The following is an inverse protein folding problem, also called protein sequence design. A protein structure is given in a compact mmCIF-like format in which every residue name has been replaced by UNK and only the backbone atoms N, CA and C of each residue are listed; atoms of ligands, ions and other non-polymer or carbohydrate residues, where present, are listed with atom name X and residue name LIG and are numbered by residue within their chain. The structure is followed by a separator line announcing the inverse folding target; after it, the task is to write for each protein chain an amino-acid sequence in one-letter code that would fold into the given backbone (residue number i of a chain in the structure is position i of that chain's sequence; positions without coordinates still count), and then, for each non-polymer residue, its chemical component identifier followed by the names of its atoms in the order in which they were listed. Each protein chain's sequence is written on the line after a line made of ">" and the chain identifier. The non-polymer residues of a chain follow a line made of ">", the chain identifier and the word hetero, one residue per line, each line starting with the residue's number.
data_IF_912721699104
#
_entry.id   IF_912721699104
#
_cell.length_a   1.000
_cell.length_b   1.000
_cell.length_c   1.000
_cell.angle_alpha   90.00
_cell.angle_beta   90.00
_cell.angle_gamma   90.00
#
_symmetry.space_group_name_H-M   'P 1'
#
loop_
_entity.id
_entity.type
_entity.pdbx_description
1 polymer ?
#
# COMPACT_ATOMS: atom_id res chain seq x y z
N UNK A 1 29.08 -24.10 18.78
CA UNK A 1 28.35 -25.09 19.42
C UNK A 1 27.15 -24.23 19.89
N UNK A 2 26.19 -24.21 18.49
CA UNK A 2 25.51 -23.55 19.20
C UNK A 2 24.00 -24.00 19.38
N UNK A 3 23.44 -24.19 20.74
CA UNK A 3 22.29 -24.75 20.92
C UNK A 3 20.79 -24.04 20.42
N UNK A 4 20.21 -24.81 19.23
CA UNK A 4 19.02 -24.60 18.98
C UNK A 4 18.10 -24.85 20.02
N UNK A 5 17.18 -23.03 20.34
CA UNK A 5 16.48 -23.81 21.56
C UNK A 5 15.10 -23.95 20.63
N UNK A 6 14.58 -24.90 20.73
CA UNK A 6 12.92 -25.10 19.86
C UNK A 6 11.83 -24.68 20.69
N UNK A 7 11.60 -24.08 19.82
CA UNK A 7 9.59 -23.32 19.51
C UNK A 7 8.53 -24.51 19.69
N UNK A 8 8.32 -24.48 20.81
CA UNK A 8 7.25 -24.89 20.89
C UNK A 8 6.01 -25.27 19.83
N UNK A 9 5.39 -26.16 19.45
CA UNK A 9 4.12 -26.78 18.26
C UNK A 9 2.81 -25.36 18.69
N UNK A 10 2.77 -24.44 17.97
CA UNK A 10 1.39 -24.06 17.95
C UNK A 10 0.29 -24.75 17.64
N UNK A 11 -0.58 -25.47 18.77
CA UNK A 11 -1.57 -26.28 18.02
C UNK A 11 -2.23 -25.28 17.71
N UNK A 12 -3.03 -25.70 16.65
CA UNK A 12 -5.03 -25.14 16.18
C UNK A 12 -5.74 -24.34 16.81
N UNK A 13 -5.34 -23.02 16.35
CA UNK A 13 -6.54 -22.30 16.54
C UNK A 13 -7.24 -21.80 15.09
N UNK A 14 -6.78 -22.66 13.83
CA UNK A 14 -7.24 -22.36 12.31
C UNK A 14 -8.76 -22.69 11.94
N UNK A 15 -9.48 -23.21 12.78
CA UNK A 15 -10.17 -24.02 12.41
C UNK A 15 -11.99 -23.54 12.47
N UNK A 16 -11.86 -22.27 12.71
CA UNK A 16 -13.69 -21.41 12.52
C UNK A 16 -13.85 -20.45 11.67
N UNK A 17 -12.80 -20.19 10.75
CA UNK A 17 -13.52 -18.51 9.78
C UNK A 17 -12.98 -19.39 8.34
N UNK A 18 -12.76 -20.41 8.01
CA UNK A 18 -12.99 -21.17 6.82
C UNK A 18 -13.92 -21.81 6.19
N UNK A 19 -15.57 -21.48 6.73
CA UNK A 19 -16.70 -21.93 6.40
C UNK A 19 -17.80 -20.81 5.27
N UNK A 20 -17.37 -21.10 4.16
CA UNK A 20 -18.32 -20.73 3.29
C UNK A 20 -18.40 -20.11 1.92
N UNK A 21 -16.97 -19.93 1.22
CA UNK A 21 -16.66 -19.83 -0.49
C UNK A 21 -16.34 -20.50 -0.77
N UNK A 22 -17.79 -21.15 -1.68
CA UNK A 22 -17.09 -21.70 -2.98
C UNK A 22 -17.10 -21.24 -4.24
N UNK A 23 -16.24 -21.31 -4.88
CA UNK A 23 -15.94 -19.91 -6.12
C UNK A 23 -17.34 -21.39 -6.84
N UNK A 24 -17.67 -19.45 -7.84
CA UNK A 24 -18.62 -20.85 -9.01
C UNK A 24 -18.27 -20.57 -9.80
N UNK A 25 -18.40 -22.12 -10.40
CA UNK A 25 -17.51 -23.54 -11.31
C UNK A 25 -18.22 -22.72 -12.23
N UNK A 26 -17.28 -21.75 -12.98
CA UNK A 26 -17.90 -21.81 -14.67
C UNK A 26 -16.95 -19.99 -14.95
N UNK A 27 -16.58 -20.33 -15.95
CA UNK A 27 -15.47 -18.99 -16.96
C UNK A 27 -16.23 -17.50 -17.21
N UNK A 28 -16.64 -17.11 -16.11
CA UNK A 28 -17.30 -15.60 -16.31
C UNK A 28 -16.99 -14.78 -16.39
N UNK A 29 -17.31 -14.11 -17.89
CA UNK A 29 -16.93 -12.88 -18.73
C UNK A 29 -16.14 -12.36 -17.70
N UNK A 30 -16.32 -12.27 -16.62
CA UNK A 30 -14.83 -11.33 -15.89
C UNK A 30 -13.61 -11.59 -15.91
N UNK A 31 -13.68 -13.05 -15.90
CA UNK A 31 -12.04 -13.46 -15.49
C UNK A 31 -11.20 -13.80 -16.99
N UNK A 32 -11.99 -13.96 -18.37
CA UNK A 32 -11.66 -14.15 -19.45
C UNK A 32 -11.37 -12.26 -20.04
N UNK A 33 -11.76 -11.21 -19.16
CA UNK A 33 -11.52 -9.93 -19.44
C UNK A 33 -10.32 -9.46 -18.51
N UNK A 34 -10.23 -10.17 -17.23
CA UNK A 34 -8.94 -10.26 -16.61
C UNK A 34 -7.40 -10.89 -17.42
N UNK A 35 -7.84 -11.83 -18.22
CA UNK A 35 -6.88 -12.79 -18.67
C UNK A 35 -6.65 -11.44 -19.82
N UNK A 36 -7.42 -11.16 -20.31
CA UNK A 36 -7.03 -10.12 -21.73
C UNK A 36 -6.57 -8.90 -21.27
N UNK A 37 -6.55 -8.32 -20.56
CA UNK A 37 -6.36 -7.05 -19.79
C UNK A 37 -4.63 -7.19 -19.32
N UNK A 38 -4.82 -8.56 -18.54
CA UNK A 38 -3.06 -8.84 -17.98
C UNK A 38 -2.25 -9.36 -19.09
N UNK A 39 -2.50 -10.24 -20.06
CA UNK A 39 -1.86 -9.73 -21.76
C UNK A 39 -1.80 -9.01 -21.89
N UNK A 40 -2.46 -7.95 -22.61
CA UNK A 40 -2.62 -6.61 -23.19
C UNK A 40 -0.99 -5.55 -22.27
N UNK A 41 -1.36 -5.89 -20.84
CA UNK A 41 -0.22 -5.14 -20.52
C UNK A 41 1.22 -5.63 -20.20
N UNK A 42 1.33 -6.47 -20.26
CA UNK A 42 2.73 -7.47 -20.42
C UNK A 42 3.20 -7.02 -21.73
N UNK A 43 2.20 -7.24 -22.93
CA UNK A 43 2.81 -7.01 -24.34
C UNK A 43 2.98 -5.11 -24.07
N UNK A 44 2.15 -4.58 -23.76
CA UNK A 44 2.65 -3.44 -23.64
C UNK A 44 3.94 -3.06 -22.83
N UNK A 45 3.97 -3.53 -21.54
CA UNK A 45 5.74 -3.30 -20.68
C UNK A 45 6.40 -4.02 -21.55
N UNK A 46 6.71 -4.84 -22.31
CA UNK A 46 7.54 -5.58 -23.00
C UNK A 46 7.78 -4.77 -24.18
N UNK A 47 6.57 -4.41 -25.28
CA UNK A 47 7.21 -3.37 -25.94
C UNK A 47 7.95 -1.88 -25.36
N UNK A 48 7.17 -1.65 -24.50
CA UNK A 48 7.72 -0.42 -23.81
C UNK A 48 9.09 -0.29 -23.42
N UNK A 49 9.51 -1.34 -23.23
CA UNK A 49 10.67 -0.96 -23.06
C UNK A 49 12.20 -1.25 -24.10
N UNK A 50 11.46 -1.40 -25.48
CA UNK A 50 12.12 -1.31 -27.06
C UNK A 50 12.20 0.42 -27.29
N UNK A 51 12.94 0.52 -27.42
CA UNK A 51 13.02 2.04 -28.04
C UNK A 51 12.22 2.51 -29.42
N UNK A 52 11.67 1.83 -30.51
CA UNK A 52 10.68 1.78 -31.15
C UNK A 52 9.17 1.64 -30.79
N UNK A 53 9.21 1.06 -29.78
CA UNK A 53 7.78 0.99 -29.27
C UNK A 53 7.16 1.65 -28.25
N UNK A 54 7.86 2.55 -27.27
CA UNK A 54 7.85 3.91 -26.69
C UNK A 54 6.93 4.91 -28.20
N UNK A 55 7.69 5.17 -28.58
CA UNK A 55 7.82 6.03 -30.10
C UNK A 55 6.41 5.66 -30.69
N UNK A 56 6.24 4.50 -31.02
CA UNK A 56 4.86 3.78 -31.41
C UNK A 56 3.54 4.27 -30.83
N UNK A 57 3.40 3.72 -28.79
CA UNK A 57 3.08 3.85 -27.62
C UNK A 57 2.43 5.45 -28.23
N UNK A 58 3.04 6.49 -28.77
CA UNK A 58 2.89 8.15 -28.57
C UNK A 58 2.18 8.02 -30.01
N UNK A 59 2.71 7.33 -31.15
CA UNK A 59 2.25 7.89 -32.22
C UNK A 59 0.75 7.39 -32.21
N UNK A 60 0.64 5.94 -31.66
CA UNK A 60 -1.02 5.50 -31.58
C UNK A 60 -1.77 6.11 -30.70
N UNK A 61 -1.60 7.02 -29.60
CA UNK A 61 -2.00 7.67 -28.62
C UNK A 61 -2.54 9.02 -29.29
N UNK A 62 -2.07 9.38 -30.20
CA UNK A 62 -1.94 10.45 -31.37
C UNK A 62 -3.50 10.43 -32.66
N UNK A 63 -3.31 9.05 -32.85
CA UNK A 63 -4.42 8.66 -33.73
C UNK A 63 -6.22 9.01 -33.35
N UNK A 64 -6.49 9.40 -33.91
CA UNK A 64 -8.23 9.57 -33.94
C UNK A 64 -8.63 8.08 -33.06
N UNK A 65 -9.02 7.85 -31.79
CA UNK A 65 -9.59 7.08 -31.17
C UNK A 65 -8.06 5.77 -30.63
N UNK A 66 -7.10 6.32 -31.47
CA UNK A 66 -6.10 4.96 -30.33
C UNK A 66 -5.65 5.17 -29.02
N UNK A 67 -6.13 6.91 -28.49
CA UNK A 67 -6.05 6.34 -26.74
C UNK A 67 -7.34 6.18 -26.41
N UNK A 68 -8.73 5.84 -26.55
CA UNK A 68 -9.99 4.65 -26.54
C UNK A 68 -9.42 3.52 -26.52
N UNK A 69 -8.89 3.22 -27.94
CA UNK A 69 -8.63 1.40 -28.06
C UNK A 69 -7.62 1.12 -27.09
N UNK A 70 -6.01 1.68 -26.51
CA UNK A 70 -5.59 1.74 -25.64
C UNK A 70 -6.00 1.63 -24.08
N UNK A 71 -7.16 2.36 -23.98
CA UNK A 71 -7.76 2.33 -22.25
C UNK A 71 -9.01 1.14 -22.37
N UNK A 72 -8.92 0.94 -23.42
CA UNK A 72 -10.00 -0.18 -23.41
C UNK A 72 -9.75 -1.90 -23.27
N UNK A 73 -8.37 -1.84 -23.95
CA UNK A 73 -7.02 -2.42 -23.81
C UNK A 73 -7.13 -2.92 -23.01
N UNK A 74 -6.06 -1.91 -22.15
CA UNK A 74 -5.43 -1.87 -20.88
C UNK A 74 -6.54 -1.95 -19.31
N UNK A 75 -8.04 -1.76 -19.82
CA UNK A 75 -9.15 -1.82 -18.67
C UNK A 75 -8.74 -1.19 -17.38
N UNK A 76 -8.76 -1.58 -16.47
CA UNK A 76 -8.07 -1.15 -15.17
C UNK A 76 -6.64 -0.48 -15.06
N UNK A 77 -5.82 -0.77 -15.64
CA UNK A 77 -4.26 -0.47 -16.07
C UNK A 77 -4.08 0.64 -16.37
N UNK A 78 -4.65 1.32 -16.78
CA UNK A 78 -4.67 2.95 -17.45
C UNK A 78 -4.71 4.13 -16.57
N UNK A 79 -4.23 5.19 -16.46
CA UNK A 79 -4.24 6.16 -15.91
C UNK A 79 -5.29 6.46 -15.53
N UNK A 80 -5.99 6.92 -14.41
CA UNK A 80 -7.16 8.26 -13.89
C UNK A 80 -6.91 9.16 -13.29
N UNK A 81 -7.78 10.33 -14.42
CA UNK A 81 -7.85 11.55 -13.47
C UNK A 81 -8.08 11.73 -12.08
N UNK A 82 -8.86 10.98 -11.60
CA UNK A 82 -9.68 10.78 -10.01
C UNK A 82 -9.73 9.81 -9.57
N UNK A 83 -9.83 9.35 -7.74
CA UNK A 83 -9.46 8.29 -7.33
C UNK A 83 -10.85 7.33 -7.39
N UNK A 84 -12.13 8.29 -7.76
CA UNK A 84 -13.05 7.80 -7.99
C UNK A 84 -13.43 7.19 -9.25
N UNK A 85 -13.13 7.50 -10.14
CA UNK A 85 -12.95 7.19 -11.89
C UNK A 85 -12.26 6.00 -11.48
N UNK A 86 -11.19 5.73 -10.81
CA UNK A 86 -10.11 4.33 -10.74
C UNK A 86 -10.97 3.58 -10.11
N UNK A 87 -11.53 3.70 -9.01
CA UNK A 87 -12.48 2.69 -8.35
C UNK A 87 -13.86 2.39 -8.96
N UNK A 88 -14.32 2.86 -9.52
CA UNK A 88 -15.75 2.43 -10.46
C UNK A 88 -14.95 1.78 -11.79
N UNK A 89 -13.79 2.03 -12.02
CA UNK A 89 -13.26 0.84 -12.96
C UNK A 89 -12.48 -0.20 -12.85
N UNK A 90 -12.27 -0.23 -11.32
CA UNK A 90 -11.71 -1.66 -10.91
C UNK A 90 -13.17 -2.61 -9.98
N UNK A 91 -14.18 -1.61 -9.46
CA UNK A 91 -15.34 -2.21 -9.00
C UNK A 91 -16.02 -3.96 -9.92
N UNK A 92 -15.87 -3.92 -11.07
CA UNK A 92 -16.30 -4.91 -11.69
C UNK A 92 -15.57 -6.05 -11.89
N UNK A 93 -14.80 -6.07 -11.11
CA UNK A 93 -13.18 -6.71 -11.00
C UNK A 93 -12.86 -7.29 -9.24
N UNK A 94 -13.32 -6.19 -8.83
CA UNK A 94 -12.14 -6.36 -7.39
C UNK A 94 -13.81 -7.22 -6.44
N UNK A 95 -13.95 -8.66 -6.39
CA UNK A 95 -14.15 -8.98 -5.79
C UNK A 95 -13.52 -9.07 -4.47
N UNK A 96 -12.52 -8.58 -3.63
CA UNK A 96 -12.04 -8.19 -2.57
C UNK A 96 -10.96 -7.07 -2.76
N UNK A 97 -11.86 -5.62 -2.69
CA UNK A 97 -10.28 -4.71 -2.45
C UNK A 97 -9.80 -4.67 -1.97
N UNK A 98 -8.87 -3.22 -1.43
CA UNK A 98 -7.95 -3.82 -0.37
C UNK A 98 -7.78 -3.42 1.07
N UNK A 99 -9.64 -3.29 1.08
CA UNK A 99 -10.12 -2.84 1.86
C UNK A 99 -10.64 -4.19 3.17
N UNK A 100 -10.75 -5.09 2.55
CA UNK A 100 -11.37 -6.22 2.99
C UNK A 100 -10.55 -7.13 3.59
N UNK A 101 -10.96 -7.36 4.70
CA UNK A 101 -10.27 -7.78 6.49
C UNK A 101 -9.09 -8.72 5.76
N UNK A 102 -9.40 -9.63 4.90
CA UNK A 102 -8.74 -11.30 4.60
C UNK A 102 -7.40 -10.47 3.85
N UNK A 103 -7.35 -9.31 2.95
CA UNK A 103 -5.99 -8.66 2.53
C UNK A 103 -5.84 -7.96 3.27
N UNK A 104 -6.22 -7.37 4.43
CA UNK A 104 -4.94 -6.21 5.39
C UNK A 104 -4.19 -7.58 6.73
N UNK A 105 -5.28 -8.74 6.44
CA UNK A 105 -4.28 -9.64 7.20
C UNK A 105 -2.95 -10.45 6.22
N UNK A 106 -3.55 -10.42 4.98
CA UNK A 106 -2.48 -11.35 4.48
C UNK A 106 -1.14 -10.31 4.13
N UNK A 107 -1.48 -8.75 3.68
CA UNK A 107 -0.54 -7.48 3.58
C UNK A 107 0.26 -7.65 5.09
N UNK A 108 -0.42 -7.46 6.32
CA UNK A 108 0.62 -7.34 7.03
C UNK A 108 1.65 -8.42 7.08
N UNK A 109 1.43 -9.51 7.10
CA UNK A 109 2.36 -11.11 7.24
C UNK A 109 3.52 -10.19 6.30
N UNK A 110 2.76 -10.01 5.09
CA UNK A 110 4.14 -9.55 4.15
C UNK A 110 4.88 -8.67 4.18
N UNK A 111 4.59 -7.70 5.12
CA UNK A 111 4.80 -6.05 5.66
C UNK A 111 5.64 -5.93 6.46
N UNK A 112 5.72 -7.23 7.79
CA UNK A 112 6.60 -7.22 8.59
C UNK A 112 7.61 -7.41 8.96
N UNK A 113 8.06 -8.14 7.30
CA UNK A 113 9.56 -7.46 6.86
C UNK A 113 10.24 -6.72 5.82
N UNK A 114 11.32 -6.60 6.51
CA UNK A 114 11.92 -5.08 6.01
C UNK A 114 12.25 -5.47 4.35
N UNK A 115 12.05 -4.80 3.34
CA UNK A 115 11.96 -5.04 2.30
C UNK A 115 13.50 -3.87 1.66
N UNK A 116 13.81 -4.21 0.86
CA UNK A 116 14.85 -3.12 0.13
C UNK A 116 14.59 -2.05 -0.05
N UNK A 117 14.03 -1.81 -0.60
CA UNK A 117 13.19 -0.27 -0.05
C UNK A 117 12.55 0.29 0.60
N UNK A 118 12.66 -0.63 1.68
CA UNK A 118 12.91 -0.02 3.42
C UNK A 118 14.15 0.58 3.78
N UNK A 119 15.59 0.46 3.09
CA UNK A 119 16.74 0.54 3.82
C UNK A 119 17.25 1.42 4.11
N UNK A 120 16.80 2.60 3.13
CA UNK A 120 17.16 4.08 2.96
C UNK A 120 15.79 4.85 4.22
N UNK A 121 14.72 4.72 4.33
CA UNK A 121 13.84 4.55 5.42
C UNK A 121 14.49 4.19 6.62
N UNK A 122 14.99 2.93 7.02
CA UNK A 122 15.69 2.51 7.96
C UNK A 122 17.29 3.41 8.68
N UNK A 123 17.77 3.74 7.49
CA UNK A 123 19.08 4.28 7.43
C UNK A 123 18.61 5.38 8.56
N UNK A 124 17.92 6.15 7.81
CA UNK A 124 17.22 7.50 8.45
C UNK A 124 16.88 7.66 10.12
N UNK A 125 16.00 7.30 9.85
CA UNK A 125 15.06 6.63 11.34
C UNK A 125 15.66 6.04 12.36
N UNK A 126 16.67 4.70 12.29
CA UNK A 126 17.79 4.62 13.43
C UNK A 126 18.49 5.74 13.86
N UNK A 127 18.93 6.49 13.49
CA UNK A 127 19.52 8.16 13.72
C UNK A 127 18.83 8.91 14.66
N UNK A 128 17.66 8.91 14.37
CA UNK A 128 16.58 9.77 14.97
C UNK A 128 16.43 9.37 16.49
N UNK A 129 15.99 7.93 15.86
CA UNK A 129 14.97 7.15 17.10
C UNK A 129 15.74 7.16 18.53
N UNK A 130 16.47 7.57 18.91
CA UNK A 130 17.24 7.79 20.54
C UNK A 130 16.38 8.92 20.56
N UNK A 131 16.20 10.08 20.16
CA UNK A 131 15.34 11.61 20.57
C UNK A 131 14.46 11.45 20.10
N UNK A 132 13.07 10.74 19.02
CA UNK A 132 11.96 10.36 19.09
C UNK A 132 11.12 10.24 20.41
N UNK A 133 10.19 10.76 20.64
CA UNK A 133 8.66 10.05 21.29
C UNK A 133 7.59 10.12 20.89
N UNK A 134 7.35 11.00 19.57
CA UNK A 134 5.77 10.56 19.07
C UNK A 134 6.52 10.26 17.13
N UNK A 135 6.01 9.45 16.50
CA UNK A 135 6.16 9.33 15.46
C UNK A 135 4.46 8.93 15.07
N UNK A 136 4.21 9.77 13.60
CA UNK A 136 3.34 9.70 12.60
C UNK A 136 3.29 8.86 11.58
N UNK A 137 2.45 7.87 11.66
CA UNK A 137 2.69 6.72 10.59
C UNK A 137 1.82 6.95 9.01
N UNK A 138 1.62 7.79 8.31
CA UNK A 138 0.50 7.69 7.43
C UNK A 138 0.45 6.83 6.25
N UNK A 139 -0.93 5.90 6.31
CA UNK A 139 -1.00 4.94 5.69
C UNK A 139 -0.83 3.38 6.43
N UNK A 140 -0.11 3.42 7.77
CA UNK A 140 0.63 2.53 8.00
C UNK A 140 -0.34 1.61 8.53
N UNK A 141 -2.02 1.01 7.97
CA UNK A 141 -2.31 0.17 7.89
C UNK A 141 -2.63 -0.52 9.58
N UNK A 142 -3.07 -1.58 9.79
CA UNK A 142 -2.57 -2.99 11.53
C UNK A 142 -1.32 -1.68 11.94
N UNK A 143 -0.22 -1.38 11.68
CA UNK A 143 0.81 -0.90 12.28
C UNK A 143 2.20 -1.59 11.75
N UNK A 144 1.79 -2.07 10.12
CA UNK A 144 2.92 -2.80 9.70
C UNK A 144 4.13 -2.23 10.14
N UNK A 145 4.64 -0.88 9.49
CA UNK A 145 5.76 -0.44 10.01
C UNK A 145 6.41 -0.34 11.31
N UNK A 146 5.68 -0.40 12.33
CA UNK A 146 5.76 -0.18 13.26
C UNK A 146 6.34 -1.85 13.87
N UNK A 147 5.31 -2.88 13.25
CA UNK A 147 6.28 -4.08 13.78
C UNK A 147 7.76 -4.19 12.73
N UNK A 148 7.60 -4.18 11.48
CA UNK A 148 8.42 -3.99 10.68
C UNK A 148 9.94 -3.65 11.55
N UNK A 149 9.62 -1.80 11.52
CA UNK A 149 10.96 -2.21 12.10
C UNK A 149 11.31 -1.91 13.71
N UNK A 150 10.65 -2.33 14.36
CA UNK A 150 11.07 -2.47 15.81
C UNK A 150 11.93 -4.02 15.85
N UNK A 151 11.98 -4.54 14.51
CA UNK A 151 12.99 -5.50 14.58
C UNK A 151 14.14 -5.46 14.26
N UNK A 152 14.26 -3.95 13.92
CA UNK A 152 15.35 -3.30 13.33
C UNK A 152 16.10 -2.34 14.56
N UNK A 153 15.63 -1.52 15.09
CA UNK A 153 15.37 -0.68 15.56
C UNK A 153 15.35 -0.75 17.28
N UNK A 154 15.74 -0.37 18.12
CA UNK A 154 15.50 -0.45 19.54
C UNK A 154 14.72 0.98 19.84
N UNK A 155 13.37 1.13 19.58
CA UNK A 155 12.51 2.28 20.21
C UNK A 155 12.05 2.13 21.42
N UNK A 156 12.49 3.26 21.95
CA UNK A 156 12.15 3.99 23.27
C UNK A 156 11.32 3.27 24.25
N UNK A 157 10.73 2.78 25.22
CA UNK A 157 9.80 2.35 26.03
C UNK A 157 8.17 3.38 25.91
N UNK A 158 9.25 5.10 25.74
CA UNK A 158 7.44 5.90 25.98
C UNK A 158 7.69 6.71 24.96
N UNK A 159 7.64 5.87 23.39
CA UNK A 159 7.83 6.42 22.10
C UNK A 159 6.48 5.92 22.15
N UNK A 160 5.42 6.81 21.23
CA UNK A 160 4.32 6.67 20.95
C UNK A 160 4.67 6.40 19.58
N UNK A 161 4.04 5.59 18.91
CA UNK A 161 3.80 5.61 17.42
C UNK A 161 2.17 5.53 17.12
N UNK A 162 1.56 6.67 16.29
CA UNK A 162 0.64 6.98 16.07
C UNK A 162 0.06 6.66 14.55
N UNK A 163 -0.25 5.63 13.79
CA UNK A 163 -0.81 5.55 12.84
C UNK A 163 -2.01 6.02 12.04
N UNK A 164 -2.07 6.54 11.02
CA UNK A 164 -3.05 7.38 10.85
C UNK A 164 -3.70 6.24 9.34
N UNK A 165 -4.96 6.06 9.54
CA UNK A 165 -5.57 5.55 8.11
C UNK A 165 -6.68 5.18 8.24
N UNK A 166 -7.59 4.43 7.60
CA UNK A 166 -8.97 4.23 7.32
C UNK A 166 -9.82 3.74 8.41
N UNK A 167 -11.07 3.92 8.79
CA UNK A 167 -11.67 2.78 9.92
C UNK A 167 -11.29 1.03 9.60
N UNK A 168 -11.36 0.72 8.84
CA UNK A 168 -10.95 -0.95 9.03
C UNK A 168 -9.78 -1.46 9.16
N UNK A 169 -8.83 -0.78 8.22
CA UNK A 169 -7.30 -0.94 8.93
C UNK A 169 -6.57 -0.57 10.56
N UNK A 170 -7.42 0.35 10.76
CA UNK A 170 -7.46 1.13 12.77
C UNK A 170 -8.03 -0.10 13.34
N UNK A 171 -9.60 -0.69 13.04
CA UNK A 171 -9.58 -1.53 13.91
C UNK A 171 -9.14 -2.83 14.32
N UNK A 172 -8.38 -3.43 12.64
CA UNK A 172 -7.81 -4.48 12.89
C UNK A 172 -6.43 -4.40 13.47
N UNK A 173 -6.02 -2.85 13.04
CA UNK A 173 -4.24 -2.59 14.76
C UNK A 173 -4.56 -2.64 15.94
N UNK A 174 -5.95 -2.21 16.21
CA UNK A 174 -6.51 -2.29 17.36
C UNK A 174 -5.90 -3.34 18.11
N UNK A 175 -6.89 -4.55 17.48
CA UNK A 175 -6.92 -5.58 18.11
C UNK A 175 -6.13 -6.36 18.63
N UNK A 176 -5.55 -6.24 17.01
CA UNK A 176 -3.37 -6.73 17.52
C UNK A 176 -2.88 -6.24 18.20
N UNK A 177 -2.87 -4.97 18.37
CA UNK A 177 -2.10 -4.39 19.53
C UNK A 177 -1.99 -4.74 20.93
N UNK A 178 -3.87 -5.10 20.83
CA UNK A 178 -4.01 -5.80 22.36
C UNK A 178 -3.80 -7.09 22.61
N UNK A 179 -4.07 -7.70 21.51
CA UNK A 179 -3.49 -9.23 21.55
C UNK A 179 -1.92 -9.38 22.01
N UNK A 180 -1.16 -8.29 21.17
CA UNK A 180 0.42 -8.63 21.47
C UNK A 180 0.77 -7.64 22.80
N UNK A 181 -0.18 -7.15 23.56
CA UNK A 181 0.16 -6.11 24.59
C UNK A 181 1.08 -5.22 24.19
N UNK A 182 0.79 -4.95 22.89
CA UNK A 182 1.78 -3.58 22.67
C UNK A 182 0.66 -2.49 22.93
N UNK A 183 1.47 -1.42 23.95
CA UNK A 183 0.86 -0.01 24.23
C UNK A 183 1.52 1.11 23.33
N UNK A 184 2.65 1.43 22.88
CA UNK A 184 3.02 1.91 22.05
C UNK A 184 2.34 2.67 20.75
N UNK A 185 1.48 1.65 20.09
CA UNK A 185 0.53 1.97 19.07
C UNK A 185 -0.94 2.26 19.35
N UNK A 186 -0.52 3.91 18.70
CA UNK A 186 -2.06 4.48 18.50
C UNK A 186 -2.56 4.41 17.35
N UNK A 187 -3.75 4.52 17.13
CA UNK A 187 -4.44 4.30 15.66
C UNK A 187 -5.56 5.39 15.86
N UNK A 188 -5.61 6.54 14.73
CA UNK A 188 -6.60 7.50 14.21
C UNK A 188 -6.78 7.74 13.02
N UNK A 189 -8.23 8.54 13.01
CA UNK A 189 -8.21 8.86 11.53
C UNK A 189 -8.38 10.61 11.32
N UNK A 190 -7.60 11.07 12.88
CA UNK A 190 -7.62 12.64 12.52
C UNK A 190 -6.51 13.11 12.48
N UNK A 191 -6.39 13.87 11.68
CA UNK A 191 -4.67 14.22 10.52
C UNK A 191 -4.30 15.10 11.84
N UNK A 192 -5.03 15.79 12.85
CA UNK A 192 -4.61 17.16 13.56
C UNK A 192 -3.57 16.59 14.28
N UNK A 193 -3.95 15.00 14.87
CA UNK A 193 -2.83 14.12 16.01
C UNK A 193 -1.89 14.36 15.35
N UNK A 194 -1.40 14.69 13.88
CA UNK A 194 0.06 15.09 13.32
C UNK A 194 0.72 15.94 13.97
N UNK A 195 0.19 16.77 14.65
CA UNK A 195 0.41 18.31 15.21
C UNK A 195 2.01 18.20 16.24
N UNK A 196 2.96 18.82 16.02
CA UNK A 196 3.82 18.30 16.89
C UNK A 196 4.69 17.00 17.23
N UNK A 197 3.94 16.36 16.02
CA UNK A 197 5.03 14.84 16.16
C UNK A 197 6.60 15.28 15.68
N UNK A 198 7.52 14.51 16.10
CA UNK A 198 8.77 14.67 16.00
C UNK A 198 9.04 13.96 14.42
N UNK A 199 8.61 13.04 14.22
CA UNK A 199 8.64 12.35 12.88
C UNK A 199 7.36 11.50 12.13
N UNK A 200 7.14 12.55 11.36
CA UNK A 200 5.53 11.77 10.42
C UNK A 200 6.42 11.03 9.17
N UNK A 201 5.96 9.84 9.31
CA UNK A 201 6.96 8.66 7.99
C UNK A 201 5.42 8.69 6.97
N UNK A 202 5.62 8.51 5.87
CA UNK A 202 4.81 8.49 4.55
C UNK A 202 5.41 7.15 3.90
N UNK A 203 5.30 6.32 3.72
CA UNK A 203 5.69 5.49 3.43
C UNK A 203 4.62 4.23 2.01
N UNK A 204 4.76 4.75 0.88
CA UNK A 204 4.07 3.86 -0.14
C UNK A 204 2.40 4.37 0.32
N UNK A 205 2.03 5.54 0.95
CA UNK A 205 0.57 6.36 0.89
C UNK A 205 -0.06 7.30 0.47
N UNK A 206 1.51 8.20 0.12
CA UNK A 206 1.33 9.73 -0.42
C UNK A 206 0.33 9.61 -1.54
N UNK A 207 0.52 8.34 -2.23
CA UNK A 207 -0.34 8.68 -3.81
C UNK A 207 -1.80 8.17 -3.91
N UNK A 208 -2.42 7.73 -2.22
CA UNK A 208 -3.63 8.01 -2.26
C UNK A 208 -4.30 9.01 -1.45
N UNK A 209 -3.54 10.64 -1.40
CA UNK A 209 -3.91 11.55 -1.33
C UNK A 209 -4.40 12.34 -2.36
N UNK A 210 -5.66 13.20 -2.36
CA UNK A 210 -5.80 13.39 -3.77
C UNK A 210 -5.39 15.11 -3.19
N UNK A 211 -5.24 15.81 -2.40
CA UNK A 211 -4.71 16.90 -1.64
C UNK A 211 -3.25 16.90 -1.58
N UNK A 212 -2.79 17.97 -1.91
CA UNK A 212 -1.89 17.81 -1.57
C UNK A 212 -0.53 18.15 -0.31
N UNK A 213 0.17 17.39 -0.38
CA UNK A 213 0.94 17.60 1.56
C UNK A 213 0.97 18.43 2.06
N UNK A 214 1.23 19.19 0.82
CA UNK A 214 1.90 20.71 1.66
C UNK A 214 0.48 21.79 2.40
N UNK A 215 -0.52 21.32 2.07
CA UNK A 215 -1.63 21.73 1.82
C UNK A 215 -2.17 21.26 3.18
N UNK A 216 -1.97 19.83 3.40
CA UNK A 216 -2.40 19.40 4.38
C UNK A 216 -1.37 19.75 5.80
N UNK A 217 0.11 19.71 5.65
CA UNK A 217 0.69 19.97 6.74
C UNK A 217 0.46 21.90 7.17
N UNK A 218 0.22 22.77 6.07
CA UNK A 218 -0.63 23.60 6.60
C UNK A 218 -1.44 24.53 7.31
N UNK A 219 -2.55 23.20 7.50
CA UNK A 219 -3.12 23.45 8.07
C UNK A 219 -3.35 22.40 9.88
N UNK A 220 -1.88 22.00 9.83
CA UNK A 220 -1.29 21.47 11.36
C UNK A 220 -1.00 22.77 12.02
N UNK A 221 -1.31 22.99 13.45
CA UNK A 221 -0.66 23.86 14.33
C UNK A 221 1.02 24.11 13.98
N UNK A 222 1.14 22.80 14.80
CA UNK A 222 2.87 22.80 14.79
C UNK A 222 3.41 21.47 13.74
N UNK A 223 4.05 21.97 13.09
CA UNK A 223 4.95 21.19 11.75
C UNK A 223 5.79 20.10 12.62
N UNK A 224 5.41 18.85 12.07
CA UNK A 224 6.49 17.86 12.32
C UNK A 224 8.13 17.98 12.11
N UNK A 225 8.82 17.84 13.39
CA UNK A 225 9.92 18.13 13.58
C UNK A 225 10.93 17.65 11.74
N UNK A 226 10.76 16.13 11.87
CA UNK A 226 11.37 15.36 10.77
C UNK A 226 9.82 14.78 9.72
N UNK A 227 10.15 14.66 8.28
CA UNK A 227 8.86 14.22 7.40
C UNK A 227 9.87 13.31 6.71
N UNK A 228 9.59 11.95 6.23
CA UNK A 228 10.21 11.12 5.54
C UNK A 228 9.10 10.63 4.65
N UNK A 229 9.64 10.64 3.54
CA UNK A 229 9.00 9.81 2.09
C UNK A 229 9.08 9.10 2.00
N UNK A 230 8.64 7.70 1.81
CA UNK A 230 9.20 6.47 1.25
C UNK A 230 8.19 5.70 0.41
N UNK A 231 8.71 4.78 -0.34
CA UNK A 231 7.90 4.40 -2.10
C UNK A 231 6.82 4.70 -2.53
N UNK A 232 7.08 6.05 -2.56
CA UNK A 232 6.07 7.06 -3.02
C UNK A 232 6.35 7.20 -4.35
N UNK A 233 4.94 6.98 -5.55
CA UNK A 233 5.52 6.48 -7.19
C UNK A 233 5.97 8.55 -7.44
N UNK A 234 6.88 9.40 -8.12
CA UNK A 234 7.33 10.49 -8.49
C UNK A 234 6.93 10.09 -9.51
N UNK A 235 6.29 11.25 -10.73
CA UNK A 235 6.34 11.16 -11.80
C UNK A 235 7.21 12.97 -11.90
N UNK A 236 8.84 11.99 -12.26
CA UNK A 236 9.88 13.11 -12.90
C UNK A 236 9.24 14.23 -13.81
N UNK A 237 8.25 13.77 -14.95
CA UNK A 237 7.75 15.00 -15.87
C UNK A 237 6.82 15.55 -15.16
N UNK A 238 6.37 16.07 -14.00
CA UNK A 238 6.04 17.11 -13.39
C UNK A 238 6.99 18.52 -13.45
N UNK A 239 7.86 18.95 -14.36
CA UNK A 239 8.26 20.05 -14.22
C UNK A 239 7.58 21.08 -14.64
N UNK A 240 6.16 21.05 -15.13
CA UNK A 240 5.74 22.13 -15.72
C UNK A 240 4.12 22.19 -14.53
N UNK A 241 4.78 22.86 -13.39
CA UNK A 241 3.50 23.25 -13.01
C UNK A 241 2.24 22.97 -12.18
N UNK A 242 1.93 22.06 -12.68
CA UNK A 242 0.12 21.34 -13.06
C UNK A 242 -0.44 20.27 -12.37
N UNK A 243 0.72 19.17 -12.30
CA UNK A 243 -0.04 17.98 -12.38
C UNK A 243 0.20 17.32 -11.19
N UNK A 244 -0.05 17.52 -10.06
CA UNK A 244 -0.24 16.65 -9.03
C UNK A 244 -2.02 16.19 -9.76
N UNK A 245 -1.84 14.71 -9.30
CA UNK A 245 -3.06 14.04 -9.70
C UNK A 245 -2.81 12.61 -10.82
N UNK A 246 -2.18 12.49 -10.87
CA UNK A 246 -2.03 11.07 -12.15
C UNK A 246 -1.78 9.79 -11.10
N UNK A 247 -3.01 9.08 -10.77
CA UNK A 247 -3.23 7.74 -10.19
C UNK A 247 -2.51 6.59 -11.26
N UNK A 248 -2.03 5.49 -10.88
CA UNK A 248 -1.78 4.23 -11.66
C UNK A 248 -2.36 3.53 -10.81
N UNK A 249 -2.66 2.38 -10.82
CA UNK A 249 -2.86 1.03 -10.08
C UNK A 249 -1.95 0.38 -10.43
N UNK A 250 -1.77 -1.02 -8.80
CA UNK A 250 -0.71 -1.56 -8.66
C UNK A 250 -0.61 -2.39 -10.17
N UNK A 251 0.71 -2.97 -10.56
CA UNK A 251 0.91 -3.92 -11.68
C UNK A 251 0.30 -5.37 -11.19
N UNK A 252 -0.43 -5.83 -10.40
CA UNK A 252 -1.01 -6.90 -9.61
C UNK A 252 -1.66 -6.78 -8.53
N UNK A 253 -2.99 -7.29 -9.18
CA UNK A 253 -4.01 -7.23 -7.91
C UNK A 253 -3.77 -8.32 -7.23
N UNK A 254 -4.06 -8.62 -6.03
CA UNK A 254 -3.92 -9.91 -4.88
C UNK A 254 -4.58 -10.67 -5.53
N UNK A 255 -4.09 -12.00 -6.38
CA UNK A 255 -5.14 -12.99 -6.17
C UNK A 255 -4.66 -14.21 -4.89
N UNK A 256 -5.51 -14.24 -4.40
CA UNK A 256 -5.74 -14.75 -3.92
C UNK A 256 -5.39 -16.46 -3.66
N UNK A 257 -4.29 -16.78 -3.86
CA UNK A 257 -3.88 -18.23 -3.84
C UNK A 257 -4.32 -19.16 -3.48
N UNK A 258 -5.55 -19.85 -3.14
CA UNK A 258 -6.08 -21.23 -2.89
C UNK A 258 -4.85 -21.74 -3.06
N UNK A 259 -3.82 -22.04 -2.17
CA UNK A 259 -2.77 -23.30 -2.01
C UNK A 259 -4.04 -24.62 -1.96
N UNK A 260 -4.21 -25.20 -2.82
CA UNK A 260 -4.39 -26.58 -2.67
C UNK A 260 -3.74 -27.22 -1.67
N UNK A 261 -3.55 -27.87 -0.53
CA UNK A 261 -3.11 -29.03 0.27
C UNK A 261 -4.20 -30.35 -0.23
N UNK A 262 -2.83 -31.07 0.06
CA UNK A 262 -3.23 -32.30 -0.86
C UNK A 262 -4.43 -33.00 0.26
#
# INVERSE_FOLDING_TARGET
>A
MCRYVSLPAMNNASSSFAAGYRPPSGVSFTSIRLAQIRACARLAIALGRLGPGRTAFRALRRLPGGAALLNTMLGYRRVYPTLDRAQSAVAPYANLGHQHPANIAEHFDLNITARPSDYAALFYVARLVPDLKAIFDVGGSAGNLFYCYQSYLDFRPDLVWTVYDLPEPIALGRALAAERGENRLVFTDDWQMASGCDLMLISGSLHYFEEPLASRLLRLPTKPRYILINRTPADISANNGNRAGRWRLPSRLPVAQSRHAD
#
